data_IF_055795882413
#
_entry.id   IF_055795882413
#
_cell.length_a   1.000
_cell.length_b   1.000
_cell.length_c   1.000
_cell.angle_alpha   90.00
_cell.angle_beta   90.00
_cell.angle_gamma   90.00
#
_symmetry.space_group_name_H-M   'P 1'
#
loop_
_entity.id
_entity.type
_entity.pdbx_description
1 polymer ?
#
# COMPACT_ATOMS: atom_id res chain seq x y z
N UNK A 1 -2.74 -22.85 39.01
CA UNK A 1 -3.75 -24.01 39.87
C UNK A 1 -4.63 -23.42 40.28
N UNK A 2 -5.73 -22.56 38.72
CA UNK A 2 -6.79 -22.82 38.55
C UNK A 2 -7.21 -22.77 36.98
N UNK A 3 -8.33 -23.41 36.69
CA UNK A 3 -8.89 -24.28 35.52
C UNK A 3 -9.46 -23.22 34.26
N UNK A 4 -8.82 -23.06 32.94
CA UNK A 4 -9.44 -23.95 31.84
C UNK A 4 -11.22 -23.60 31.92
N UNK A 5 -11.60 -22.49 31.09
CA UNK A 5 -13.02 -22.28 30.78
C UNK A 5 -13.00 -21.68 29.49
N UNK A 6 -13.54 -22.08 28.37
CA UNK A 6 -14.16 -21.90 27.08
C UNK A 6 -13.67 -22.24 26.29
N UNK A 7 -14.42 -23.54 26.08
CA UNK A 7 -14.70 -24.79 25.16
C UNK A 7 -16.09 -24.10 24.33
N UNK A 8 -16.55 -24.69 22.96
CA UNK A 8 -17.42 -24.37 22.71
C UNK A 8 -17.57 -23.56 21.21
N UNK A 9 -17.27 -23.53 19.92
CA UNK A 9 -18.30 -24.38 18.86
C UNK A 9 -18.93 -23.46 18.36
N UNK A 10 -18.53 -23.28 17.07
CA UNK A 10 -19.49 -23.33 15.77
C UNK A 10 -18.69 -23.13 14.41
N UNK A 11 -18.57 -24.18 13.47
CA UNK A 11 -18.22 -23.93 12.25
C UNK A 11 -19.71 -24.54 11.35
N UNK A 12 -20.61 -24.40 11.78
CA UNK A 12 -21.93 -24.58 10.74
C UNK A 12 -21.96 -23.61 9.30
N UNK A 13 -21.54 -23.85 8.42
CA UNK A 13 -22.25 -23.71 7.16
C UNK A 13 -22.17 -22.11 6.26
N UNK A 14 -21.00 -21.99 5.47
CA UNK A 14 -21.46 -20.89 4.48
C UNK A 14 -20.19 -21.20 3.25
N UNK A 15 -20.64 -22.12 2.23
CA UNK A 15 -21.31 -21.62 1.04
C UNK A 15 -20.25 -20.83 0.12
N UNK A 16 -19.21 -21.04 -0.81
CA UNK A 16 -18.51 -20.35 -1.42
C UNK A 16 -19.48 -19.48 -2.49
N UNK A 17 -19.24 -18.05 -1.75
CA UNK A 17 -19.52 -16.61 -2.81
C UNK A 17 -19.18 -16.92 -4.15
N UNK A 18 -20.20 -17.59 -5.23
CA UNK A 18 -19.43 -17.84 -6.48
C UNK A 18 -21.05 -17.01 -7.32
N UNK A 19 -21.07 -15.88 -6.74
CA UNK A 19 -22.23 -14.98 -7.79
C UNK A 19 -21.63 -13.38 -7.83
N UNK A 20 -21.68 -13.17 -9.27
CA UNK A 20 -21.48 -11.73 -9.71
C UNK A 20 -19.98 -11.43 -9.99
N UNK A 21 -19.83 -12.18 -10.98
CA UNK A 21 -19.10 -11.36 -11.85
C UNK A 21 -19.82 -12.02 -13.41
N UNK A 22 -21.15 -12.05 -13.75
CA UNK A 22 -21.78 -12.01 -14.81
C UNK A 22 -21.82 -10.70 -15.74
N UNK A 23 -20.42 -10.67 -16.37
CA UNK A 23 -20.06 -9.61 -17.20
C UNK A 23 -20.89 -10.17 -18.36
N UNK A 24 -22.10 -9.54 -18.91
CA UNK A 24 -22.97 -9.54 -19.61
C UNK A 24 -22.25 -8.99 -21.29
N UNK A 25 -21.64 -10.36 -21.81
CA UNK A 25 -21.20 -9.83 -22.94
C UNK A 25 -22.19 -9.20 -23.83
N UNK A 26 -22.23 -8.13 -23.80
CA UNK A 26 -22.90 -7.27 -24.93
C UNK A 26 -22.02 -6.89 -26.45
N UNK A 27 -21.70 -7.60 -26.69
CA UNK A 27 -21.19 -8.09 -28.11
C UNK A 27 -22.83 -7.31 -29.17
N UNK A 28 -21.87 -5.91 -29.40
CA UNK A 28 -21.96 -5.37 -30.52
C UNK A 28 -21.68 -6.02 -31.29
N UNK A 29 -22.71 -6.60 -32.22
CA UNK A 29 -22.71 -6.68 -33.76
C UNK A 29 -22.58 -5.35 -34.25
N UNK A 30 -21.33 -5.11 -34.23
CA UNK A 30 -21.60 -3.85 -35.32
C UNK A 30 -21.80 -5.07 -36.89
N UNK A 31 -22.23 -4.85 -37.74
CA UNK A 31 -22.34 -5.44 -38.78
C UNK A 31 -21.70 -4.64 -39.80
N UNK A 32 -20.57 -5.20 -40.22
CA UNK A 32 -19.27 -5.07 -41.13
C UNK A 32 -20.20 -5.21 -42.70
N UNK A 33 -21.21 -4.08 -42.81
CA UNK A 33 -21.43 -3.81 -44.05
C UNK A 33 -21.91 -2.20 -44.53
N UNK A 34 -20.99 -2.34 -45.71
CA UNK A 34 -20.84 -0.88 -46.13
C UNK A 34 -19.91 -0.43 -45.84
N UNK A 35 -18.62 -0.52 -46.36
CA UNK A 35 -17.50 0.45 -46.56
C UNK A 35 -16.77 0.11 -48.00
N UNK A 36 -17.76 -0.15 -49.02
CA UNK A 36 -17.03 -0.53 -49.84
C UNK A 36 -17.88 0.16 -51.30
N UNK A 37 -17.65 1.64 -51.30
CA UNK A 37 -18.23 2.71 -52.27
C UNK A 37 -17.54 3.93 -51.82
N UNK A 38 -16.29 4.18 -51.67
CA UNK A 38 -15.96 5.41 -51.96
C UNK A 38 -15.23 5.60 -53.14
N UNK A 39 -15.68 6.82 -54.23
CA UNK A 39 -15.18 6.96 -55.31
C UNK A 39 -13.30 7.35 -54.95
N UNK A 40 -12.60 6.79 -54.86
CA UNK A 40 -11.07 6.72 -54.71
C UNK A 40 -10.90 7.15 -56.66
N UNK A 41 -11.80 8.47 -56.91
CA UNK A 41 -11.88 9.30 -58.11
C UNK A 41 -10.88 10.73 -57.99
N UNK A 42 -9.24 10.90 -57.71
CA UNK A 42 -8.39 11.95 -57.31
C UNK A 42 -7.00 11.53 -57.71
N UNK A 43 -6.36 11.01 -58.75
CA UNK A 43 -4.62 10.90 -58.73
C UNK A 43 -4.28 12.73 -58.37
N UNK A 44 -4.66 12.98 -57.13
CA UNK A 44 -3.41 13.62 -56.44
C UNK A 44 -2.10 13.30 -56.49
N UNK A 45 -0.79 13.28 -57.54
CA UNK A 45 0.57 13.07 -57.22
C UNK A 45 0.55 13.77 -56.04
N UNK A 46 1.09 12.88 -55.49
CA UNK A 46 1.51 13.54 -53.98
C UNK A 46 2.96 14.50 -54.10
N UNK A 47 3.28 15.09 -54.27
CA UNK A 47 4.55 16.05 -54.38
C UNK A 47 5.82 14.51 -53.56
N UNK A 48 6.78 14.48 -54.25
CA UNK A 48 7.96 13.50 -53.51
C UNK A 48 8.01 14.45 -52.18
N UNK A 49 8.48 15.60 -52.05
CA UNK A 49 8.42 16.24 -50.38
C UNK A 49 7.30 15.86 -49.38
N UNK A 50 6.25 15.33 -50.00
CA UNK A 50 4.97 14.75 -48.90
C UNK A 50 5.30 13.51 -49.02
N UNK A 51 5.73 12.37 -49.62
CA UNK A 51 6.20 10.86 -49.20
C UNK A 51 7.29 10.80 -48.37
N UNK A 52 8.47 11.89 -48.72
CA UNK A 52 9.52 12.12 -48.01
C UNK A 52 9.26 12.46 -46.39
N UNK A 53 8.76 13.46 -45.98
CA UNK A 53 7.80 13.93 -44.83
C UNK A 53 7.38 12.78 -43.85
N UNK A 54 5.98 12.19 -44.46
CA UNK A 54 5.65 11.09 -44.22
C UNK A 54 6.12 9.75 -43.58
N UNK A 55 7.77 9.29 -44.65
CA UNK A 55 8.46 8.36 -44.03
C UNK A 55 8.87 8.71 -43.12
N UNK A 56 9.80 10.15 -42.78
CA UNK A 56 10.65 10.49 -41.61
C UNK A 56 9.62 10.42 -40.24
N UNK A 57 8.00 10.57 -40.43
CA UNK A 57 7.34 10.80 -39.32
C UNK A 57 7.28 9.59 -38.48
N UNK A 58 7.12 8.44 -39.64
CA UNK A 58 6.78 7.08 -39.28
C UNK A 58 8.37 6.38 -38.65
N UNK A 59 9.08 7.05 -39.23
CA UNK A 59 10.36 6.37 -38.69
C UNK A 59 10.67 6.88 -37.01
N UNK A 60 10.15 8.19 -37.25
CA UNK A 60 10.84 9.05 -36.04
C UNK A 60 9.67 8.41 -34.67
N UNK A 61 8.10 7.82 -34.81
CA UNK A 61 7.35 7.32 -34.27
C UNK A 61 7.39 5.97 -33.88
N UNK A 62 8.07 5.10 -34.45
CA UNK A 62 8.86 3.70 -34.74
C UNK A 62 9.46 3.99 -33.56
N UNK A 63 10.87 4.92 -33.92
CA UNK A 63 12.12 5.01 -32.39
C UNK A 63 11.42 5.30 -31.72
N UNK A 64 10.44 6.00 -31.18
CA UNK A 64 9.64 6.39 -29.86
C UNK A 64 9.37 5.00 -29.50
N UNK A 65 8.26 4.66 -29.99
CA UNK A 65 7.88 2.94 -29.51
C UNK A 65 8.51 2.29 -29.59
N UNK A 66 9.99 2.24 -30.10
CA UNK A 66 11.13 1.01 -29.24
C UNK A 66 11.75 1.74 -28.44
N UNK A 67 11.77 2.62 -28.05
CA UNK A 67 12.55 3.06 -26.64
C UNK A 67 11.35 2.69 -25.53
N UNK A 68 9.97 3.43 -26.06
CA UNK A 68 9.31 3.02 -24.76
C UNK A 68 8.86 1.45 -24.55
N UNK A 69 8.96 0.69 -25.30
CA UNK A 69 9.05 -0.39 -25.35
C UNK A 69 10.36 -1.07 -24.54
N UNK A 70 11.32 -0.40 -24.33
CA UNK A 70 12.76 -1.19 -23.99
C UNK A 70 12.53 -0.26 -22.74
N UNK A 71 11.92 0.54 -22.32
CA UNK A 71 12.30 1.14 -21.22
C UNK A 71 11.41 0.29 -20.46
N UNK A 72 9.91 -0.13 -20.79
CA UNK A 72 9.04 -0.98 -20.24
C UNK A 72 9.65 -2.44 -19.89
N UNK A 73 10.48 -2.98 -20.72
CA UNK A 73 10.67 -4.24 -20.72
C UNK A 73 12.08 -4.25 -19.53
N UNK A 74 13.03 -3.20 -19.43
CA UNK A 74 14.18 -3.18 -18.27
C UNK A 74 13.36 -3.18 -17.04
N UNK A 75 11.85 -2.47 -17.09
CA UNK A 75 11.15 -2.79 -15.70
C UNK A 75 10.71 -4.01 -15.02
N UNK A 76 9.96 -4.66 -16.31
CA UNK A 76 9.50 -6.10 -16.01
C UNK A 76 10.57 -7.16 -15.76
N UNK A 77 11.61 -6.92 -16.56
CA UNK A 77 12.56 -7.99 -15.92
C UNK A 77 13.23 -7.19 -15.06
N UNK A 78 13.87 -5.93 -14.49
CA UNK A 78 13.87 -5.42 -13.02
C UNK A 78 13.44 -6.07 -11.91
N UNK A 79 11.82 -6.04 -12.10
CA UNK A 79 10.96 -6.92 -10.78
C UNK A 79 11.21 -8.30 -11.14
N UNK A 80 11.24 -8.74 -12.11
CA UNK A 80 11.51 -10.74 -12.21
C UNK A 80 13.15 -10.54 -11.33
N UNK A 81 14.40 -10.20 -12.19
CA UNK A 81 15.43 -10.66 -11.48
C UNK A 81 15.78 -10.03 -10.02
N UNK A 82 15.32 -9.00 -9.28
CA UNK A 82 15.69 -8.71 -7.79
C UNK A 82 14.66 -8.89 -7.17
N UNK A 83 13.70 -9.41 -7.30
CA UNK A 83 12.24 -9.73 -6.60
C UNK A 83 12.03 -8.64 -5.46
N UNK A 84 12.42 -7.22 -6.19
CA UNK A 84 12.07 -5.93 -5.65
C UNK A 84 10.29 -6.01 -6.19
N UNK A 85 9.71 -5.25 -4.99
CA UNK A 85 7.69 -5.07 -5.46
C UNK A 85 8.20 -3.50 -6.56
N UNK A 86 7.36 -3.48 -7.13
CA UNK A 86 7.87 -2.11 -7.47
C UNK A 86 7.77 -0.64 -7.20
N UNK A 87 8.47 0.65 -7.58
CA UNK A 87 8.75 1.33 -6.38
C UNK A 87 7.73 2.07 -5.86
N UNK A 88 6.47 1.96 -7.12
CA UNK A 88 5.21 2.58 -6.87
C UNK A 88 4.54 1.48 -5.61
N UNK A 89 4.53 0.61 -5.16
CA UNK A 89 4.45 -0.92 -4.05
C UNK A 89 4.67 0.35 -3.14
N UNK A 90 5.84 0.70 -3.09
CA UNK A 90 6.70 1.11 -1.92
C UNK A 90 6.39 2.61 -1.40
N UNK A 91 6.03 3.28 -2.44
CA UNK A 91 5.35 4.36 -1.87
C UNK A 91 4.26 5.06 -1.30
N UNK A 92 3.23 3.66 -2.14
CA UNK A 92 1.99 3.39 -1.20
C UNK A 92 1.67 3.25 -0.47
N UNK A 93 2.57 1.96 0.25
CA UNK A 93 2.77 1.40 1.57
C UNK A 93 3.33 2.31 3.09
N UNK A 94 4.53 3.38 2.12
CA UNK A 94 4.89 4.29 3.22
C UNK A 94 4.14 5.16 3.32
N UNK A 95 3.67 5.98 2.15
CA UNK A 95 3.50 7.16 2.37
C UNK A 95 2.05 7.54 3.72
N UNK A 96 0.86 6.60 4.49
CA UNK A 96 0.64 6.52 5.91
C UNK A 96 1.59 7.26 6.92
N UNK A 97 2.49 6.65 6.68
CA UNK A 97 3.41 6.53 7.81
C UNK A 97 4.56 7.88 8.06
N UNK A 98 4.47 8.66 7.39
CA UNK A 98 5.12 9.91 6.92
C UNK A 98 4.28 11.57 6.81
N UNK A 99 5.12 12.22 7.28
CA UNK A 99 4.38 13.75 6.57
C UNK A 99 4.29 14.75 7.74
N UNK A 100 3.83 14.13 9.27
CA UNK A 100 3.80 14.67 10.66
C UNK A 100 5.55 14.82 11.23
N UNK A 101 5.38 15.53 12.40
CA UNK A 101 6.28 16.04 13.50
C UNK A 101 6.04 14.92 14.52
N UNK A 102 6.77 14.23 15.14
CA UNK A 102 6.07 13.24 16.57
C UNK A 102 5.76 14.31 17.47
N UNK A 103 4.07 14.21 17.92
CA UNK A 103 3.82 14.80 19.27
C UNK A 103 3.18 13.70 20.24
N UNK A 104 3.92 13.67 21.30
CA UNK A 104 3.21 12.98 22.78
C UNK A 104 2.08 13.13 22.62
N UNK A 105 1.93 14.53 22.75
CA UNK A 105 0.07 14.28 23.26
C UNK A 105 -0.88 14.32 22.21
N UNK A 106 -0.35 14.45 20.78
CA UNK A 106 -0.95 13.79 19.65
C UNK A 106 -1.50 12.61 19.66
N UNK A 107 -0.26 12.02 19.99
CA UNK A 107 -0.04 10.56 19.74
C UNK A 107 -1.12 9.99 20.96
N UNK A 108 -0.73 10.21 22.00
CA UNK A 108 -1.78 10.01 23.11
C UNK A 108 -3.30 10.00 22.88
N UNK A 109 -3.91 11.09 22.10
CA UNK A 109 -5.12 11.66 21.68
C UNK A 109 -5.32 10.74 20.94
N UNK A 110 -4.92 10.62 19.82
CA UNK A 110 -5.36 9.63 18.89
C UNK A 110 -5.72 8.27 19.11
N UNK A 111 -5.36 7.86 19.77
CA UNK A 111 -5.78 6.56 20.52
C UNK A 111 -6.89 6.86 21.80
N UNK A 112 -6.85 7.92 21.97
CA UNK A 112 -8.34 8.06 23.36
C UNK A 112 -9.28 7.95 22.56
N UNK A 113 -9.99 7.06 23.10
CA UNK A 113 -11.48 6.67 22.88
C UNK A 113 -12.46 7.08 23.86
N UNK A 114 -12.13 7.77 25.44
CA UNK A 114 -13.39 7.82 26.13
C UNK A 114 -13.64 8.88 25.69
N UNK A 115 -15.30 8.61 26.43
CA UNK A 115 -16.43 9.24 26.08
C UNK A 115 -17.08 8.63 24.49
N UNK A 116 -16.70 8.13 23.49
CA UNK A 116 -16.84 7.54 21.95
C UNK A 116 -17.50 6.07 22.74
N UNK A 117 -18.61 5.99 21.58
CA UNK A 117 -19.18 5.08 21.18
C UNK A 117 -17.92 3.96 20.73
N UNK A 118 -18.07 2.60 20.31
CA UNK A 118 -17.42 2.11 19.54
C UNK A 118 -17.24 2.30 17.91
N UNK A 119 -18.29 2.82 17.14
CA UNK A 119 -18.63 2.94 16.31
C UNK A 119 -17.83 4.51 16.20
N UNK A 120 -17.73 5.50 17.08
CA UNK A 120 -17.27 6.52 17.10
C UNK A 120 -15.23 6.18 17.39
N UNK A 121 -15.20 5.72 17.95
CA UNK A 121 -13.80 5.05 18.51
C UNK A 121 -13.16 4.47 16.87
N UNK A 122 -13.94 3.39 16.42
CA UNK A 122 -13.40 3.13 15.42
C UNK A 122 -13.44 3.80 14.15
N UNK A 123 -13.85 4.90 13.29
CA UNK A 123 -14.07 6.03 12.88
C UNK A 123 -12.83 7.04 13.39
N UNK A 124 -12.35 6.92 14.36
CA UNK A 124 -11.32 7.51 14.81
C UNK A 124 -10.32 7.23 14.50
N UNK A 125 -9.72 5.70 14.85
CA UNK A 125 -9.34 5.04 14.35
C UNK A 125 -9.12 4.70 12.79
N UNK A 126 -9.75 4.56 12.06
CA UNK A 126 -9.71 4.53 10.51
C UNK A 126 -8.74 6.36 9.78
N UNK A 127 -9.26 7.26 10.94
CA UNK A 127 -8.20 8.41 9.79
C UNK A 127 -6.65 8.57 10.14
N UNK A 128 -6.96 7.42 10.93
CA UNK A 128 -5.21 7.18 10.99
C UNK A 128 -4.25 8.14 11.45
N UNK A 129 -4.77 8.62 12.39
CA UNK A 129 -3.66 9.96 13.10
C UNK A 129 -2.17 9.44 13.77
N UNK A 130 -2.08 8.80 14.05
CA UNK A 130 -0.59 8.42 14.77
C UNK A 130 0.03 7.88 13.08
N UNK A 131 -0.14 7.44 12.18
CA UNK A 131 0.24 7.01 10.92
C UNK A 131 1.55 8.16 10.89
N UNK A 132 1.44 9.88 10.06
CA UNK A 132 1.69 10.37 9.49
C UNK A 132 3.16 10.66 10.60
N UNK A 133 2.90 10.31 11.87
CA UNK A 133 4.27 10.45 13.12
C UNK A 133 5.26 9.90 13.48
N UNK A 134 4.82 8.10 12.98
CA UNK A 134 5.92 7.32 12.48
C UNK A 134 7.15 7.40 12.11
N UNK A 135 7.26 7.43 10.94
CA UNK A 135 8.27 7.97 10.44
C UNK A 135 9.11 9.28 11.27
N UNK A 136 9.11 10.10 11.59
CA UNK A 136 9.69 10.64 12.92
C UNK A 136 9.71 10.31 13.88
N UNK A 137 8.98 9.80 14.73
CA UNK A 137 8.81 8.51 16.02
C UNK A 137 10.26 7.58 15.30
N UNK A 138 10.25 6.91 14.60
CA UNK A 138 10.89 6.08 14.01
C UNK A 138 12.85 6.31 14.02
N UNK A 139 12.95 7.44 13.31
CA UNK A 139 14.35 8.23 12.96
C UNK A 139 15.13 9.03 14.30
N UNK A 140 13.63 9.87 14.95
CA UNK A 140 14.42 11.07 15.72
C UNK A 140 14.22 10.40 17.17
N UNK A 141 12.92 9.14 17.94
CA UNK A 141 13.54 9.31 19.38
C UNK A 141 13.49 7.32 19.36
N UNK A 142 13.55 6.57 18.78
CA UNK A 142 13.50 5.03 18.94
C UNK A 142 14.95 4.49 17.93
N UNK A 143 16.05 5.26 18.21
CA UNK A 143 17.65 4.97 18.31
C UNK A 143 17.75 3.22 18.37
N UNK A 144 17.70 2.86 18.02
CA UNK A 144 18.56 1.06 17.88
C UNK A 144 19.98 1.58 19.09
N UNK A 145 19.96 0.56 20.01
CA UNK A 145 20.90 0.21 20.81
C UNK A 145 21.60 1.54 21.78
N UNK A 146 20.53 2.83 21.42
CA UNK A 146 20.36 3.99 22.59
C UNK A 146 19.41 4.02 23.48
N UNK A 147 17.92 3.69 22.52
CA UNK A 147 16.92 4.01 22.66
C UNK A 147 16.60 2.79 23.98
N UNK A 148 16.43 3.54 25.60
CA UNK A 148 15.93 2.25 26.19
C UNK A 148 14.25 2.23 26.47
N UNK A 149 13.70 1.09 27.04
CA UNK A 149 12.67 0.74 26.49
C UNK A 149 11.91 1.59 28.05
N UNK A 150 12.08 2.36 29.09
CA UNK A 150 11.83 3.41 29.91
C UNK A 150 11.02 4.58 29.44
N UNK A 151 12.08 4.96 28.49
CA UNK A 151 12.12 6.05 27.54
C UNK A 151 11.08 5.75 26.15
N UNK A 152 11.25 4.73 25.93
CA UNK A 152 9.95 4.59 24.79
C UNK A 152 8.34 4.42 25.67
N UNK A 153 8.23 4.18 26.90
CA UNK A 153 7.12 3.96 27.76
C UNK A 153 6.74 5.59 27.86
N UNK A 154 7.60 6.08 28.57
CA UNK A 154 7.42 7.31 28.54
C UNK A 154 7.34 8.41 27.70
N UNK A 155 7.69 8.17 26.68
CA UNK A 155 7.13 8.80 25.08
C UNK A 155 5.77 8.43 24.27
N UNK A 156 5.42 6.95 24.29
CA UNK A 156 4.56 7.04 23.66
C UNK A 156 3.34 6.05 24.55
N UNK A 157 3.71 5.92 25.74
CA UNK A 157 2.78 5.34 26.23
C UNK A 157 3.51 3.59 27.04
N UNK A 158 2.77 2.58 27.47
CA UNK A 158 2.13 1.36 27.58
C UNK A 158 1.66 0.72 26.42
N UNK A 159 2.89 -0.18 26.16
CA UNK A 159 2.68 -1.22 24.63
C UNK A 159 0.84 -1.59 25.39
N UNK A 160 0.45 -1.88 23.60
CA UNK A 160 -0.99 -2.54 24.12
C UNK A 160 -1.11 -3.67 23.86
N UNK A 161 -0.28 -4.48 23.19
CA UNK A 161 0.16 -5.80 22.72
C UNK A 161 1.10 -6.23 22.57
N UNK A 162 1.37 -7.63 22.24
CA UNK A 162 3.35 -8.48 21.81
C UNK A 162 3.02 -8.80 20.61
N UNK A 163 3.83 -8.57 20.02
CA UNK A 163 3.98 -9.27 18.20
C UNK A 163 5.01 -9.55 17.96
N UNK A 164 5.54 -10.71 17.12
CA UNK A 164 6.41 -11.67 16.95
C UNK A 164 7.23 -10.82 15.72
N UNK A 165 7.89 -10.58 15.82
CA UNK A 165 8.94 -9.70 14.95
C UNK A 165 9.86 -10.86 13.98
N UNK A 166 10.30 -11.80 13.32
CA UNK A 166 11.68 -11.98 13.25
C UNK A 166 12.11 -13.80 13.99
N UNK A 167 10.61 -13.69 14.61
CA UNK A 167 10.63 -14.78 15.64
C UNK A 167 11.27 -14.17 17.46
N UNK A 168 11.26 -12.80 17.36
CA UNK A 168 11.49 -12.11 18.47
C UNK A 168 10.11 -11.24 19.07
N UNK A 169 9.95 -11.06 20.30
CA UNK A 169 8.57 -11.13 20.51
C UNK A 169 9.08 -9.28 21.09
N UNK A 170 8.02 -8.10 20.36
CA UNK A 170 8.41 -6.99 20.36
C UNK A 170 7.06 -5.80 21.16
N UNK A 171 7.00 -5.63 21.63
CA UNK A 171 5.88 -4.47 22.26
C UNK A 171 5.29 -3.77 20.88
N UNK A 172 4.02 -3.50 20.95
CA UNK A 172 3.49 -3.36 20.11
C UNK A 172 1.94 -2.27 20.03
N UNK A 173 1.95 -1.25 19.45
CA UNK A 173 1.06 -0.14 19.35
C UNK A 173 0.19 0.60 18.26
N UNK A 174 -1.35 0.20 18.43
CA UNK A 174 -2.33 0.51 17.52
C UNK A 174 -1.66 1.95 16.65
N UNK A 175 -1.96 1.19 15.28
CA UNK A 175 -1.24 3.20 14.73
C UNK A 175 -3.08 3.14 14.06
N UNK A 176 -3.95 2.49 13.57
CA UNK A 176 -5.24 3.04 13.58
C UNK A 176 -5.34 1.91 12.21
N UNK A 177 -6.34 1.97 11.40
CA UNK A 177 -6.66 1.83 9.96
C UNK A 177 -5.67 2.67 8.78
N UNK A 178 -4.43 2.33 8.50
CA UNK A 178 -3.71 3.14 8.20
C UNK A 178 -3.47 2.70 6.58
N UNK A 179 -4.02 1.79 6.35
CA UNK A 179 -4.25 0.61 4.98
C UNK A 179 -4.75 1.98 4.13
N UNK A 180 -4.81 1.64 2.83
CA UNK A 180 -5.24 2.45 1.64
C UNK A 180 -7.06 2.17 1.36
N UNK A 181 -7.19 0.85 2.32
CA UNK A 181 -8.59 0.46 2.01
C UNK A 181 -9.36 0.96 3.35
N UNK A 182 -8.39 1.09 4.50
CA UNK A 182 -9.04 1.22 5.93
C UNK A 182 -9.96 -0.10 6.59
N UNK A 183 -9.10 -1.02 6.51
CA UNK A 183 -9.77 -2.65 6.70
C UNK A 183 -8.79 -3.01 7.85
N UNK A 184 -7.69 -3.07 7.46
CA UNK A 184 -6.72 -3.39 8.11
C UNK A 184 -6.09 -2.44 9.41
N UNK A 185 -5.99 -3.01 10.42
CA UNK A 185 -5.28 -2.19 11.79
C UNK A 185 -3.92 -2.24 11.20
N UNK A 186 -2.74 -1.35 11.68
CA UNK A 186 -1.47 -1.20 11.25
C UNK A 186 -1.09 -0.95 12.81
N UNK A 187 0.54 -1.51 12.74
CA UNK A 187 1.05 -1.22 14.29
C UNK A 187 2.58 -0.94 14.07
N UNK A 188 2.94 -0.07 14.73
CA UNK A 188 4.34 0.40 15.22
C UNK A 188 4.59 -1.29 16.02
N UNK A 189 5.72 -1.70 15.42
CA UNK A 189 7.04 -2.49 16.75
C UNK A 189 7.53 -1.87 17.46
N UNK A 190 8.07 -2.32 18.23
CA UNK A 190 9.50 -1.92 19.09
C UNK A 190 9.80 -3.20 19.96
N UNK A 191 11.61 -3.86 19.43
CA UNK A 191 11.86 -4.48 19.95
C UNK A 191 12.71 -4.11 20.21
N UNK A 192 13.36 -5.10 21.91
CA UNK A 192 14.32 -4.53 22.69
C UNK A 192 15.39 -5.84 22.98
N UNK A 193 16.57 -5.19 22.90
CA UNK A 193 17.42 -6.61 23.49
C UNK A 193 17.51 -7.21 24.70
N UNK A 194 18.50 -7.89 25.23
CA UNK A 194 18.34 -8.36 26.43
C UNK A 194 18.86 -7.28 27.66
N UNK A 195 19.32 -6.00 27.38
CA UNK A 195 19.59 -4.84 28.06
C UNK A 195 18.46 -3.86 28.42
N UNK A 196 17.11 -3.84 27.77
CA UNK A 196 16.68 -3.48 27.55
C UNK A 196 16.54 -2.14 26.74
N UNK A 197 17.52 -1.83 25.86
CA UNK A 197 17.26 -1.04 24.78
C UNK A 197 17.01 -1.65 23.47
N UNK A 198 16.40 -0.54 22.76
CA UNK A 198 15.90 -0.75 20.71
C UNK A 198 16.62 -1.51 20.17
N UNK A 199 16.08 -2.98 19.95
CA UNK A 199 16.96 -3.49 18.85
C UNK A 199 16.67 -3.66 17.32
N UNK A 200 15.09 -3.38 17.58
CA UNK A 200 14.63 -2.68 16.25
C UNK A 200 13.22 -2.36 16.26
N UNK A 201 13.03 -1.81 15.17
CA UNK A 201 11.12 -0.81 15.52
C UNK A 201 10.99 -0.26 14.29
N UNK A 202 9.86 -0.77 13.96
CA UNK A 202 9.13 0.29 12.68
C UNK A 202 7.94 -0.59 12.58
N UNK A 203 7.23 -0.50 11.24
CA UNK A 203 5.36 -0.68 10.83
C UNK A 203 5.33 -2.23 10.50
N UNK A 204 3.85 -2.70 10.59
CA UNK A 204 3.91 -4.06 10.34
C UNK A 204 2.24 -3.08 9.66
N UNK A 205 1.89 -3.82 8.44
CA UNK A 205 0.80 -3.23 7.71
C UNK A 205 0.07 -4.57 7.74
N UNK A 206 -1.23 -5.06 7.86
CA UNK A 206 -2.30 -6.33 8.00
C UNK A 206 -2.63 -5.88 6.75
#
# INVERSE_FOLDING_TARGET
MIDSFFGGSNSFLNEPFLWLIKNDAYTNSYSIHEFSKLPLSGNTVMSGRLIHITKLLIKALLVTLCFIAALVSVEIIGQKSYGRAPIEHFILHEMPFRGERFSPDLWVDANDCRGLSGEECAEKEATCQRGPMVRDLLISYLTPKVTIRANVISLIGEKEYKTNINGQPCDAYNLGMCSGFRIDYDALYVCYDQKGTVSAAGHVQH
#
